data_IF_053479779181
#
_entry.id   IF_053479779181
#
_cell.length_a   1.000
_cell.length_b   1.000
_cell.length_c   1.000
_cell.angle_alpha   90.00
_cell.angle_beta   90.00
_cell.angle_gamma   90.00
#
_symmetry.space_group_name_H-M   'P 1'
#
loop_
_entity.id
_entity.type
_entity.pdbx_description
1 polymer ?
#
# COMPACT_ATOMS: atom_id res chain seq x y z
N UNK A 1 37.81 11.58 42.95
CA UNK A 1 38.73 12.25 41.41
C UNK A 1 38.75 13.59 41.69
N UNK A 2 40.20 13.97 41.31
CA UNK A 2 40.05 15.55 41.47
C UNK A 2 39.61 15.54 40.06
N UNK A 3 38.76 17.32 40.37
CA UNK A 3 38.12 17.86 39.24
C UNK A 3 38.87 18.52 38.51
N UNK A 4 39.45 18.59 37.08
CA UNK A 4 39.99 19.06 36.37
C UNK A 4 39.31 20.20 35.74
N UNK A 5 39.44 21.38 36.29
CA UNK A 5 38.72 22.21 35.60
C UNK A 5 39.56 23.30 34.69
N UNK A 6 38.53 22.81 33.44
CA UNK A 6 39.01 24.02 32.78
C UNK A 6 38.52 25.32 32.54
N UNK A 7 39.43 26.32 32.82
CA UNK A 7 38.93 27.95 33.33
C UNK A 7 39.67 28.55 31.93
N UNK A 8 38.79 29.33 31.04
CA UNK A 8 39.55 29.84 29.70
C UNK A 8 38.95 31.08 29.47
N UNK A 9 39.59 32.36 29.32
CA UNK A 9 39.20 33.68 29.50
C UNK A 9 38.37 34.24 28.15
N UNK A 10 38.67 33.93 26.84
CA UNK A 10 38.20 34.27 26.13
C UNK A 10 37.49 32.85 25.33
N UNK A 11 38.61 31.96 24.83
CA UNK A 11 38.32 31.26 23.71
C UNK A 11 38.80 30.14 24.15
N UNK A 12 38.45 28.92 23.36
CA UNK A 12 38.88 27.80 23.82
C UNK A 12 39.10 27.13 22.26
N UNK A 13 40.57 26.60 22.14
CA UNK A 13 41.28 26.70 20.55
C UNK A 13 41.02 24.84 20.70
N UNK A 14 40.30 23.83 19.82
CA UNK A 14 40.36 22.60 19.76
C UNK A 14 40.82 21.73 19.01
N UNK A 15 41.76 22.52 17.55
CA UNK A 15 41.96 22.42 16.02
C UNK A 15 42.63 21.30 15.76
N UNK A 16 42.61 20.10 17.02
CA UNK A 16 42.75 18.73 16.41
C UNK A 16 41.69 17.99 17.04
N UNK A 17 40.82 17.74 18.14
CA UNK A 17 39.78 17.70 18.65
C UNK A 17 38.52 17.58 17.78
N UNK A 18 37.73 18.93 17.79
CA UNK A 18 36.77 19.05 17.45
C UNK A 18 36.98 20.62 16.03
N UNK A 19 36.52 20.39 14.95
CA UNK A 19 36.58 21.39 13.65
C UNK A 19 35.05 21.65 13.75
N UNK A 20 34.63 22.48 14.12
CA UNK A 20 33.40 23.27 14.42
C UNK A 20 33.24 24.65 13.47
N UNK A 21 33.37 24.14 12.25
CA UNK A 21 33.12 25.12 10.92
C UNK A 21 32.59 24.28 9.42
N UNK A 22 32.05 25.46 8.73
CA UNK A 22 31.45 24.96 7.28
C UNK A 22 32.62 25.06 6.70
N UNK A 23 32.94 24.16 6.14
CA UNK A 23 34.04 23.79 4.85
C UNK A 23 33.57 24.67 3.63
N UNK A 24 34.47 24.28 2.76
CA UNK A 24 33.85 24.53 1.26
C UNK A 24 33.35 24.08 0.84
N UNK A 25 32.38 24.31 0.11
CA UNK A 25 30.86 23.55 -1.20
C UNK A 25 31.75 22.63 -1.85
N UNK A 26 31.08 21.53 -1.54
CA UNK A 26 31.35 20.01 -2.51
C UNK A 26 30.61 19.39 -3.31
N UNK A 27 31.23 19.40 -4.52
CA UNK A 27 30.42 18.87 -5.63
C UNK A 27 29.84 17.08 -5.35
N UNK A 28 28.83 16.52 -5.32
CA UNK A 28 27.99 15.40 -5.34
C UNK A 28 29.21 14.34 -6.59
N UNK A 29 29.52 13.48 -6.04
CA UNK A 29 29.81 11.87 -6.98
C UNK A 29 30.04 11.21 -5.93
N UNK A 30 29.76 9.72 -6.81
CA UNK A 30 29.86 8.31 -6.59
C UNK A 30 30.30 8.02 -5.12
N UNK A 31 31.65 8.43 -5.22
CA UNK A 31 33.15 8.49 -3.61
C UNK A 31 33.37 10.16 -3.62
N UNK A 32 32.13 10.43 -2.57
CA UNK A 32 32.22 11.89 -2.17
C UNK A 32 33.46 11.92 -1.43
N UNK A 33 33.91 13.24 -2.29
CA UNK A 33 35.60 13.66 -1.13
C UNK A 33 35.45 14.51 -0.30
N UNK A 34 35.03 14.66 0.91
CA UNK A 34 35.25 15.79 1.75
C UNK A 34 36.26 16.47 2.26
N UNK A 35 36.55 17.59 2.29
CA UNK A 35 37.59 18.26 2.74
C UNK A 35 37.32 18.54 4.56
N UNK A 36 39.19 18.35 4.89
CA UNK A 36 39.64 18.93 6.48
C UNK A 36 39.52 20.25 7.36
N UNK A 37 38.74 21.25 6.26
CA UNK A 37 38.39 22.08 6.50
C UNK A 37 37.10 22.75 7.15
N UNK A 38 36.42 21.69 7.66
CA UNK A 38 35.20 21.71 8.37
C UNK A 38 34.77 20.53 8.47
N UNK A 39 33.30 20.53 9.35
CA UNK A 39 32.40 19.34 9.61
C UNK A 39 30.61 19.65 9.05
N UNK A 40 30.80 20.99 8.75
CA UNK A 40 29.85 20.98 7.60
C UNK A 40 29.58 21.52 6.27
N UNK A 41 29.33 20.50 5.62
CA UNK A 41 29.48 20.83 3.96
C UNK A 41 28.11 21.08 3.32
N UNK A 42 28.28 21.83 2.06
CA UNK A 42 27.10 21.99 1.34
C UNK A 42 27.50 21.18 -0.16
N UNK A 43 26.62 20.32 0.21
CA UNK A 43 26.58 19.55 -1.04
C UNK A 43 26.05 19.91 -2.43
N UNK A 44 26.57 20.01 -3.48
CA UNK A 44 26.35 20.56 -4.33
C UNK A 44 26.02 19.89 -5.27
N UNK A 45 26.10 19.54 -6.58
CA UNK A 45 24.95 19.14 -7.84
C UNK A 45 24.51 18.01 -7.64
N UNK A 46 24.21 16.60 -8.50
CA UNK A 46 23.24 15.82 -8.95
C UNK A 46 23.68 14.73 -8.91
N UNK A 47 24.89 13.94 -8.62
CA UNK A 47 25.74 13.19 -8.83
C UNK A 47 25.07 12.30 -7.72
N UNK A 48 24.55 11.01 -7.55
CA UNK A 48 24.05 9.87 -6.52
C UNK A 48 25.70 9.70 -5.95
N UNK A 49 25.64 9.39 -4.61
CA UNK A 49 26.60 9.25 -3.54
C UNK A 49 26.11 7.97 -3.36
N UNK A 50 27.21 7.02 -2.90
CA UNK A 50 27.48 5.89 -2.90
C UNK A 50 28.20 5.52 -1.91
N UNK A 51 29.40 6.34 -1.73
CA UNK A 51 30.25 5.98 -0.59
C UNK A 51 30.86 7.39 -0.21
N UNK A 52 31.64 7.67 1.24
CA UNK A 52 31.97 8.85 1.78
C UNK A 52 33.43 8.44 2.12
N UNK A 53 34.62 9.01 1.54
CA UNK A 53 35.85 8.46 1.85
C UNK A 53 36.56 8.96 3.11
N UNK A 54 37.40 8.12 3.29
CA UNK A 54 37.98 8.37 5.32
C UNK A 54 38.02 9.69 5.59
N UNK A 55 37.65 10.27 6.67
CA UNK A 55 38.70 11.32 7.50
C UNK A 55 39.03 11.45 9.00
N UNK A 56 38.92 9.98 9.20
CA UNK A 56 38.93 9.45 10.20
C UNK A 56 37.89 9.28 11.31
N UNK A 57 38.03 7.79 11.82
CA UNK A 57 36.90 7.01 12.53
C UNK A 57 36.53 8.28 13.94
N UNK A 58 35.35 8.03 13.90
CA UNK A 58 34.60 8.82 15.20
C UNK A 58 34.49 10.31 14.50
N UNK A 59 35.16 10.90 13.05
CA UNK A 59 34.25 11.69 12.56
C UNK A 59 32.74 11.91 12.61
N UNK A 60 32.98 13.49 12.78
CA UNK A 60 30.88 13.55 12.40
C UNK A 60 30.92 14.72 11.61
N UNK A 61 30.10 14.58 10.69
CA UNK A 61 30.00 15.99 9.46
C UNK A 61 28.87 15.73 9.14
N UNK A 62 27.87 17.01 8.86
CA UNK A 62 26.80 17.28 8.78
C UNK A 62 26.85 17.69 7.21
N UNK A 63 25.94 17.28 6.04
CA UNK A 63 25.64 17.59 4.93
C UNK A 63 24.70 18.52 4.78
N UNK A 64 24.89 19.50 3.99
CA UNK A 64 23.69 20.11 3.25
C UNK A 64 23.66 19.52 2.10
N UNK A 65 22.09 19.24 1.32
CA UNK A 65 22.18 19.25 0.36
C UNK A 65 21.10 21.05 -0.54
N UNK A 66 22.01 20.74 -1.65
CA UNK A 66 22.12 22.10 -2.24
C UNK A 66 20.30 21.34 -3.60
N UNK A 67 20.47 20.23 -3.86
CA UNK A 67 19.62 19.52 -4.97
C UNK A 67 19.02 18.21 -4.83
N UNK A 68 18.78 17.57 -5.95
CA UNK A 68 18.18 16.31 -5.87
C UNK A 68 19.28 15.78 -6.05
N UNK A 69 19.69 14.56 -5.90
CA UNK A 69 20.11 13.32 -5.71
C UNK A 69 20.13 12.10 -5.14
N UNK A 70 20.48 10.94 -5.37
CA UNK A 70 20.17 9.73 -4.74
C UNK A 70 21.23 9.28 -3.90
N UNK A 71 21.29 9.57 -2.15
CA UNK A 71 21.86 9.01 -1.29
C UNK A 71 21.49 7.75 -1.39
N UNK A 72 22.76 6.64 -1.48
CA UNK A 72 22.80 5.07 -1.75
C UNK A 72 22.99 4.04 -0.65
N UNK A 73 22.11 3.73 -0.45
CA UNK A 73 22.16 2.92 0.99
C UNK A 73 22.77 1.87 0.08
N UNK A 74 24.36 1.18 1.17
CA UNK A 74 25.15 0.24 1.44
C UNK A 74 24.99 -0.42 2.87
N UNK A 75 24.64 -1.87 2.90
CA UNK A 75 25.06 -2.14 4.46
C UNK A 75 25.45 -2.41 5.55
N UNK A 76 27.51 -1.98 4.65
CA UNK A 76 28.49 -1.86 5.45
C UNK A 76 29.30 -1.13 5.19
N UNK A 77 29.13 0.06 4.33
CA UNK A 77 29.54 1.37 3.75
C UNK A 77 29.32 2.43 3.96
N UNK A 78 27.94 2.80 3.52
CA UNK A 78 26.90 3.87 3.80
C UNK A 78 25.84 3.10 3.98
N UNK A 79 25.60 3.26 5.49
CA UNK A 79 24.77 2.76 6.38
C UNK A 79 23.70 4.13 6.61
N UNK A 80 22.08 4.30 5.54
CA UNK A 80 21.39 4.85 5.55
C UNK A 80 20.45 4.85 6.59
N UNK A 81 19.35 5.71 7.65
CA UNK A 81 18.01 5.48 7.73
C UNK A 81 16.61 4.89 6.91
N UNK A 82 16.22 3.48 7.89
CA UNK A 82 15.59 2.61 7.47
C UNK A 82 16.05 1.99 6.39
N UNK A 83 17.30 1.67 6.22
CA UNK A 83 17.93 0.68 5.26
C UNK A 83 17.96 0.80 3.97
N UNK A 84 17.54 2.07 3.22
CA UNK A 84 17.06 2.64 1.85
C UNK A 84 17.71 3.52 1.32
N UNK A 85 17.65 3.72 -0.36
CA UNK A 85 17.99 4.78 -0.62
C UNK A 85 16.89 5.92 -0.27
N UNK A 86 17.91 7.24 -0.06
CA UNK A 86 17.25 8.58 -0.03
C UNK A 86 17.10 9.57 -1.18
N UNK A 87 16.34 9.91 -2.10
CA UNK A 87 16.21 10.87 -2.68
C UNK A 87 16.25 12.09 -1.53
N UNK A 88 17.44 12.64 -2.08
CA UNK A 88 17.42 14.26 -1.55
C UNK A 88 16.79 15.36 -2.51
N UNK A 89 16.42 16.59 -1.12
CA UNK A 89 16.06 17.99 -1.75
C UNK A 89 16.65 19.02 -1.73
N UNK A 90 17.03 19.99 -2.20
CA UNK A 90 17.56 21.05 -1.56
C UNK A 90 17.30 21.83 -0.31
N UNK A 91 18.04 21.69 0.51
CA UNK A 91 17.51 21.74 1.89
C UNK A 91 17.72 21.01 3.07
N UNK A 92 17.39 19.46 2.61
CA UNK A 92 17.98 18.51 3.31
C UNK A 92 19.05 18.26 4.13
N UNK A 93 19.26 17.62 5.66
CA UNK A 93 20.22 17.51 5.97
C UNK A 93 20.74 16.39 6.42
N UNK A 94 21.86 15.58 6.57
CA UNK A 94 22.01 14.57 7.12
C UNK A 94 23.33 14.57 8.06
N UNK A 95 23.34 14.33 9.34
CA UNK A 95 24.23 13.99 10.04
C UNK A 95 25.04 12.39 9.98
N UNK A 96 26.25 12.37 9.41
CA UNK A 96 26.77 11.22 9.67
C UNK A 96 28.23 11.00 10.60
N UNK A 97 28.52 9.88 10.99
CA UNK A 97 29.76 9.54 11.65
C UNK A 97 30.47 8.09 11.22
N UNK A 98 31.41 8.69 10.73
CA UNK A 98 32.28 7.62 10.37
C UNK A 98 33.02 6.52 11.50
N UNK A 99 32.43 4.97 11.46
CA UNK A 99 32.24 4.15 12.27
C UNK A 99 32.95 3.16 12.32
N UNK A 100 33.73 2.84 10.28
CA UNK A 100 35.22 2.12 10.14
C UNK A 100 35.55 2.70 9.22
N UNK A 101 37.05 2.64 8.56
CA UNK A 101 37.78 3.82 8.02
C UNK A 101 37.15 3.76 6.65
N UNK A 102 36.46 4.51 6.02
CA UNK A 102 35.64 4.93 5.13
C UNK A 102 34.33 4.24 4.88
N UNK A 103 34.25 3.54 6.47
CA UNK A 103 32.38 3.10 6.78
C UNK A 103 31.67 4.37 6.90
N UNK A 104 30.82 4.85 6.75
CA UNK A 104 29.79 5.49 7.25
C UNK A 104 28.39 5.37 7.77
N UNK A 105 28.03 5.87 8.91
CA UNK A 105 26.45 5.66 9.46
C UNK A 105 25.33 6.75 9.00
N UNK A 106 25.06 7.45 8.46
CA UNK A 106 23.91 8.63 8.97
C UNK A 106 23.16 7.87 10.31
N UNK A 107 23.06 9.09 11.22
CA UNK A 107 22.65 9.28 12.46
C UNK A 107 21.42 9.91 12.31
N UNK A 108 21.60 10.68 11.55
CA UNK A 108 19.80 11.51 11.40
C UNK A 108 20.32 12.21 10.04
N UNK A 109 18.96 12.07 9.56
CA UNK A 109 17.98 13.07 8.39
C UNK A 109 16.92 13.71 8.63
N UNK A 110 17.10 14.49 7.81
CA UNK A 110 15.65 15.57 7.74
C UNK A 110 15.36 16.14 7.11
N UNK A 111 14.87 15.49 6.14
CA UNK A 111 14.04 16.35 5.05
C UNK A 111 13.53 18.05 5.82
N UNK A 112 14.15 18.98 4.49
CA UNK A 112 13.70 20.22 4.55
C UNK A 112 12.26 20.32 4.57
N UNK A 113 11.63 19.44 4.22
CA UNK A 113 9.53 19.42 4.37
C UNK A 113 9.54 19.17 5.81
N UNK A 114 10.17 19.00 6.56
CA UNK A 114 9.79 17.67 7.66
C UNK A 114 8.69 16.32 7.43
N UNK A 115 8.91 15.79 6.36
CA UNK A 115 8.19 14.86 6.33
C UNK A 115 9.14 13.42 6.69
N UNK A 116 8.61 12.52 6.64
CA UNK A 116 9.63 10.86 7.21
C UNK A 116 10.42 10.80 5.91
N UNK A 117 11.52 9.99 6.65
CA UNK A 117 12.53 9.75 5.66
C UNK A 117 11.71 8.24 4.97
N UNK A 118 11.00 7.94 5.61
CA UNK A 118 10.02 6.62 5.01
C UNK A 118 9.77 7.28 4.01
N UNK A 119 9.64 6.90 2.72
CA UNK A 119 8.89 7.53 1.16
C UNK A 119 7.81 7.11 1.58
N UNK A 120 7.25 5.65 1.66
CA UNK A 120 6.29 5.14 1.58
C UNK A 120 5.59 4.11 2.82
N UNK A 121 4.25 4.76 3.13
CA UNK A 121 3.70 3.81 3.97
C UNK A 121 3.01 2.31 3.44
N UNK A 122 2.99 2.13 1.71
CA UNK A 122 2.78 1.10 1.11
C UNK A 122 4.19 0.33 1.33
N UNK A 123 4.78 0.27 2.01
CA UNK A 123 6.02 -0.89 2.86
C UNK A 123 5.96 -1.01 4.21
N UNK A 124 4.88 -0.32 4.59
CA UNK A 124 4.59 -0.91 6.02
C UNK A 124 3.67 -1.82 5.94
N UNK A 125 4.05 -3.05 6.24
CA UNK A 125 2.84 -4.27 5.75
C UNK A 125 2.32 -4.70 7.38
N UNK A 126 2.14 -3.52 8.28
CA UNK A 126 1.39 -3.36 9.63
C UNK A 126 0.91 -1.92 9.80
N UNK A 127 0.69 -1.32 8.70
CA UNK A 127 0.26 -0.02 9.13
C UNK A 127 -0.87 0.21 9.86
N UNK A 128 -1.14 0.43 11.26
CA UNK A 128 -1.68 0.33 12.08
C UNK A 128 -2.83 2.05 11.90
N UNK A 129 -3.97 2.42 11.87
CA UNK A 129 -4.37 3.70 12.03
C UNK A 129 -4.66 4.35 13.03
N UNK A 130 -4.64 2.84 14.34
CA UNK A 130 -4.57 4.04 15.60
C UNK A 130 -5.74 4.21 15.89
N UNK A 131 -7.06 4.26 14.98
CA UNK A 131 -8.31 4.98 15.37
C UNK A 131 -8.86 4.96 13.65
N UNK A 132 -9.89 5.43 13.66
CA UNK A 132 -10.87 5.77 12.51
C UNK A 132 -10.09 6.78 11.50
N UNK A 133 -9.92 6.34 10.01
CA UNK A 133 -9.53 6.78 9.74
C UNK A 133 -10.25 8.31 8.93
N UNK A 134 -9.73 9.14 9.21
CA UNK A 134 -10.17 10.67 9.07
C UNK A 134 -9.52 10.87 7.73
N UNK A 135 -10.40 11.50 6.64
CA UNK A 135 -10.43 11.66 5.20
C UNK A 135 -10.37 13.10 5.05
N UNK A 136 -10.36 14.35 6.22
CA UNK A 136 -10.77 15.28 5.63
C UNK A 136 -12.13 15.90 4.84
N UNK A 137 -11.56 16.52 4.09
CA UNK A 137 -12.18 16.86 2.61
C UNK A 137 -12.14 15.80 1.14
N UNK A 138 -10.99 14.87 1.52
CA UNK A 138 -11.08 13.45 0.89
C UNK A 138 -11.92 12.63 0.85
N UNK A 139 -11.98 11.60 -0.59
CA UNK A 139 -13.14 10.26 -0.01
C UNK A 139 -12.56 8.90 -1.05
N UNK A 140 -12.99 8.41 -0.08
CA UNK A 140 -12.36 6.55 -0.89
C UNK A 140 -13.08 6.42 -1.87
N UNK A 141 -12.50 6.86 -2.94
CA UNK A 141 -13.19 6.09 -4.36
C UNK A 141 -13.61 5.00 -5.01
N UNK A 142 -14.48 4.37 -4.96
CA UNK A 142 -14.78 3.44 -5.88
C UNK A 142 -14.24 3.35 -7.06
N UNK A 143 -13.43 2.47 -7.50
CA UNK A 143 -12.88 2.65 -9.24
C UNK A 143 -14.33 2.28 -9.64
N UNK A 144 -14.94 2.56 -10.48
CA UNK A 144 -15.81 2.38 -10.87
C UNK A 144 -16.07 1.78 -12.80
N UNK A 145 -14.24 1.81 -13.36
CA UNK A 145 -14.08 1.35 -14.34
C UNK A 145 -12.72 0.59 -14.25
N UNK A 146 -12.51 -0.78 -13.06
CA UNK A 146 -11.48 -1.26 -13.39
C UNK A 146 -10.45 -1.52 -14.82
N UNK A 147 -9.44 -0.98 -14.64
CA UNK A 147 -8.62 -1.19 -16.02
C UNK A 147 -8.49 -2.92 -16.74
N UNK A 148 -8.50 -3.99 -15.58
CA UNK A 148 -8.03 -5.34 -16.51
C UNK A 148 -9.30 -6.25 -15.90
N UNK A 149 -9.10 -7.39 -17.14
CA UNK A 149 -10.07 -8.56 -16.41
C UNK A 149 -10.14 -8.87 -15.66
N UNK A 150 -10.92 -9.55 -15.10
CA UNK A 150 -11.00 -10.64 -13.49
C UNK A 150 -10.77 -9.35 -12.38
N UNK A 151 -11.31 -8.71 -12.67
CA UNK A 151 -11.00 -7.57 -11.35
C UNK A 151 -12.35 -6.74 -10.54
N UNK A 152 -12.03 -6.05 -9.30
CA UNK A 152 -13.22 -5.64 -8.57
C UNK A 152 -12.52 -4.80 -7.55
N UNK A 153 -12.99 -3.54 -7.60
CA UNK A 153 -13.50 -2.62 -6.70
C UNK A 153 -14.24 -2.54 -5.50
N UNK A 154 -14.00 -2.09 -4.18
CA UNK A 154 -14.75 -1.72 -3.11
C UNK A 154 -14.53 -2.46 -2.00
N UNK A 155 -15.65 -2.48 -0.84
CA UNK A 155 -15.58 -3.23 0.08
C UNK A 155 -15.00 -4.84 0.29
N UNK A 156 -14.17 -5.33 0.96
CA UNK A 156 -13.84 -6.52 0.29
C UNK A 156 -13.50 -7.28 2.03
N UNK A 157 -13.85 -8.93 1.69
CA UNK A 157 -13.49 -9.45 3.10
C UNK A 157 -12.88 -10.73 2.83
N UNK A 158 -12.38 -11.32 3.67
CA UNK A 158 -11.42 -12.96 3.70
C UNK A 158 -12.69 -14.12 4.33
N UNK A 159 -12.86 -14.46 3.78
CA UNK A 159 -13.74 -15.76 3.75
C UNK A 159 -13.57 -17.29 3.25
N UNK A 160 -13.60 -18.09 4.00
CA UNK A 160 -13.75 -19.91 3.28
C UNK A 160 -14.60 -19.99 2.95
N UNK A 161 -13.81 -20.34 1.42
CA UNK A 161 -15.17 -21.31 0.84
C UNK A 161 -15.73 -22.60 1.17
N UNK A 162 -16.57 -22.84 1.28
CA UNK A 162 -17.29 -24.29 1.92
C UNK A 162 -17.59 -25.01 1.08
N UNK A 163 -17.82 -24.97 -0.36
CA UNK A 163 -18.02 -25.68 -1.38
C UNK A 163 -16.77 -26.33 -1.03
N UNK A 164 -17.60 -27.98 -1.68
CA UNK A 164 -16.69 -29.06 -2.20
C UNK A 164 -15.98 -28.98 -3.39
N UNK A 165 -15.86 -27.93 -4.36
CA UNK A 165 -15.09 -27.85 -5.33
C UNK A 165 -14.65 -26.11 -5.12
N UNK A 166 -13.83 -26.10 -6.22
CA UNK A 166 -13.25 -24.10 -6.10
C UNK A 166 -14.57 -23.21 -6.96
N UNK A 167 -14.61 -22.59 -6.31
CA UNK A 167 -15.11 -21.10 -6.43
C UNK A 167 -14.32 -20.57 -7.87
N UNK A 168 -14.77 -19.67 -8.65
CA UNK A 168 -14.17 -18.72 -9.73
C UNK A 168 -14.71 -17.40 -9.40
N UNK A 169 -14.20 -16.25 -9.71
CA UNK A 169 -14.22 -14.91 -10.02
C UNK A 169 -15.80 -14.77 -10.42
N UNK A 170 -16.44 -14.03 -10.12
CA UNK A 170 -17.91 -13.74 -10.20
C UNK A 170 -18.52 -14.28 -10.02
N UNK A 171 -18.11 -15.57 -9.07
CA UNK A 171 -19.52 -16.45 -8.33
C UNK A 171 -20.26 -16.00 -6.76
N UNK A 172 -21.14 -15.79 -7.04
CA UNK A 172 -22.07 -15.54 -5.76
C UNK A 172 -22.31 -16.64 -4.63
N UNK A 173 -22.08 -16.20 -3.73
CA UNK A 173 -22.24 -16.95 -2.13
C UNK A 173 -23.38 -16.91 -1.43
N UNK A 174 -24.27 -17.30 -0.50
CA UNK A 174 -24.38 -17.23 0.68
C UNK A 174 -23.72 -17.55 2.10
N UNK A 175 -24.10 -17.10 3.06
CA UNK A 175 -23.10 -17.54 4.47
C UNK A 175 -24.20 -18.76 5.14
N UNK A 176 -23.35 -19.53 4.88
CA UNK A 176 -23.79 -20.95 5.61
C UNK A 176 -24.01 -21.08 7.31
N UNK A 177 -24.28 -21.86 7.54
CA UNK A 177 -24.61 -21.64 9.30
C UNK A 177 -23.39 -22.37 9.92
N UNK A 178 -22.38 -22.60 9.54
CA UNK A 178 -21.07 -22.77 9.88
C UNK A 178 -19.93 -21.74 9.96
N UNK A 179 -20.35 -20.38 8.95
CA UNK A 179 -19.47 -18.98 8.80
C UNK A 179 -18.45 -19.57 7.21
N UNK A 180 -18.86 -20.41 6.68
CA UNK A 180 -18.46 -20.49 5.50
C UNK A 180 -19.31 -20.10 4.21
N UNK A 181 -18.46 -19.93 3.37
CA UNK A 181 -19.28 -19.25 2.07
C UNK A 181 -19.61 -20.50 0.70
N UNK A 182 -20.91 -20.54 0.67
CA UNK A 182 -21.45 -21.70 -0.76
C UNK A 182 -22.27 -20.92 -1.20
N UNK A 183 -22.08 -21.97 -2.87
CA UNK A 183 -23.04 -20.89 -3.96
C UNK A 183 -24.51 -20.95 -2.99
N UNK A 184 -24.77 -19.76 -3.96
CA UNK A 184 -26.08 -18.96 -4.13
C UNK A 184 -27.18 -19.84 -4.98
N UNK A 185 -28.15 -20.23 -4.56
CA UNK A 185 -29.01 -20.97 -5.67
C UNK A 185 -30.33 -20.34 -5.33
N UNK A 186 -30.78 -19.75 -6.38
CA UNK A 186 -32.46 -19.21 -6.09
C UNK A 186 -33.34 -20.66 -6.67
N UNK A 187 -33.24 -21.74 -6.81
CA UNK A 187 -33.63 -22.86 -7.09
C UNK A 187 -34.07 -23.62 -5.33
N UNK A 188 -33.52 -22.53 -4.46
CA UNK A 188 -33.69 -23.71 -2.90
C UNK A 188 -33.78 -22.32 -2.02
N UNK A 189 -34.22 -21.98 -0.82
CA UNK A 189 -34.49 -21.61 0.04
C UNK A 189 -33.19 -21.18 0.72
N UNK A 190 -33.03 -22.47 1.12
CA UNK A 190 -31.56 -22.58 2.37
C UNK A 190 -30.58 -21.96 1.59
N UNK A 191 -30.38 -22.08 0.44
CA UNK A 191 -29.01 -21.45 -0.36
C UNK A 191 -29.12 -19.70 -0.77
N UNK A 192 -30.29 -18.98 0.13
CA UNK A 192 -30.14 -17.00 -0.32
C UNK A 192 -30.79 -16.98 0.90
N UNK A 193 -29.98 -15.43 0.96
CA UNK A 193 -29.36 -14.84 0.06
C UNK A 193 -28.22 -14.77 -0.39
N UNK A 194 -27.69 -14.27 -1.76
CA UNK A 194 -26.40 -14.27 -1.84
C UNK A 194 -25.88 -13.23 -1.82
N UNK A 195 -24.83 -12.88 -1.14
CA UNK A 195 -24.19 -11.41 -0.29
C UNK A 195 -23.02 -11.71 -0.88
N UNK A 196 -22.06 -12.35 -1.38
CA UNK A 196 -20.46 -12.32 -1.09
C UNK A 196 -20.40 -13.09 -2.52
N UNK A 197 -19.61 -12.33 -4.04
CA UNK A 197 -18.96 -12.46 -4.64
C UNK A 197 -17.45 -12.93 -4.45
N UNK A 198 -16.88 -13.72 -4.97
CA UNK A 198 -15.95 -14.22 -5.21
C UNK A 198 -14.69 -13.86 -5.69
N UNK A 199 -13.69 -13.12 -5.72
CA UNK A 199 -12.58 -12.33 -6.11
C UNK A 199 -11.49 -13.09 -7.28
N UNK A 200 -11.64 -13.96 -6.91
CA UNK A 200 -10.58 -15.43 -7.61
C UNK A 200 -11.02 -16.45 -7.24
N UNK A 201 -10.44 -17.46 -8.71
CA UNK A 201 -10.24 -18.95 -7.65
C UNK A 201 -10.14 -18.98 -6.16
N UNK A 202 -10.80 -19.67 -5.60
CA UNK A 202 -10.56 -20.06 -4.25
C UNK A 202 -11.10 -21.86 -3.86
N UNK A 203 -10.34 -22.78 -3.92
CA UNK A 203 -10.07 -23.73 -3.31
C UNK A 203 -10.80 -23.95 -2.45
N UNK A 204 -11.51 -25.31 -2.38
CA UNK A 204 -12.51 -26.10 -1.60
C UNK A 204 -11.58 -25.97 -0.20
N UNK A 205 -12.34 -25.38 0.77
CA UNK A 205 -11.72 -25.29 2.45
C UNK A 205 -10.62 -24.50 2.58
N UNK A 206 -10.30 -23.77 1.31
CA UNK A 206 -8.99 -22.72 1.70
C UNK A 206 -10.33 -20.90 1.58
N UNK A 207 -9.01 -20.04 2.08
CA UNK A 207 -9.72 -18.89 2.56
C UNK A 207 -9.81 -17.79 1.58
N UNK A 208 -10.22 -17.02 1.11
CA UNK A 208 -9.90 -15.51 -0.06
C UNK A 208 -10.74 -14.65 0.50
N UNK A 209 -9.84 -14.11 -0.80
CA UNK A 209 -10.79 -12.46 -1.11
C UNK A 209 -12.63 -12.65 -1.53
N UNK A 210 -13.53 -11.95 -1.12
CA UNK A 210 -14.66 -11.43 -1.22
C UNK A 210 -15.44 -10.49 -1.23
N UNK A 211 -16.08 -9.57 -2.39
CA UNK A 211 -16.60 -8.42 -2.74
C UNK A 211 -17.61 -8.50 -1.50
N UNK A 212 -18.17 -7.51 -0.69
CA UNK A 212 -19.04 -7.29 -0.16
C UNK A 212 -20.17 -6.64 -0.67
N UNK A 213 -19.74 -4.92 -1.11
CA UNK A 213 -20.31 -4.13 -2.09
C UNK A 213 -18.99 -3.49 -2.90
N UNK A 214 -19.39 -3.21 -4.12
CA UNK A 214 -18.38 -2.60 -4.91
C UNK A 214 -18.84 -3.30 -6.80
N UNK A 215 -17.49 -2.63 -7.22
CA UNK A 215 -17.36 -2.93 -9.01
C UNK A 215 -17.29 -4.32 -9.33
N UNK A 216 -17.56 -5.18 -10.23
CA UNK A 216 -16.50 -6.35 -10.34
C UNK A 216 -16.62 -6.17 -11.98
N UNK A 217 -15.45 -6.30 -12.48
CA UNK A 217 -15.21 -6.20 -14.30
C UNK A 217 -15.07 -8.28 -14.84
N UNK A 218 -15.55 -8.38 -15.46
CA UNK A 218 -14.99 -9.65 -16.40
C UNK A 218 -15.99 -9.32 -17.72
N UNK A 219 -14.50 -9.90 -18.70
CA UNK A 219 -14.43 -9.23 -20.11
C UNK A 219 -14.94 -10.32 -20.76
N UNK A 220 -15.33 -11.63 -20.17
CA UNK A 220 -16.21 -12.58 -20.43
C UNK A 220 -17.93 -12.50 -20.39
N UNK A 221 -18.19 -11.70 -19.57
CA UNK A 221 -19.43 -10.92 -19.58
C UNK A 221 -20.37 -10.07 -20.72
N UNK A 222 -21.50 -10.16 -20.68
CA UNK A 222 -21.97 -9.84 -22.06
C UNK A 222 -23.59 -8.94 -21.32
N UNK A 223 -23.20 -8.28 -20.37
CA UNK A 223 -24.53 -7.83 -19.57
C UNK A 223 -24.96 -6.27 -20.42
N UNK A 224 -26.44 -6.67 -20.32
CA UNK A 224 -27.35 -5.65 -21.16
C UNK A 224 -27.32 -4.60 -19.70
N UNK A 225 -27.20 -3.28 -20.21
CA UNK A 225 -27.72 -2.26 -19.19
C UNK A 225 -28.97 -1.70 -19.81
N UNK A 226 -29.45 -0.93 -18.64
CA UNK A 226 -30.83 -0.16 -18.92
C UNK A 226 -31.73 -0.31 -17.98
N UNK A 227 -32.66 0.57 -17.98
CA UNK A 227 -33.73 1.03 -16.90
C UNK A 227 -34.40 -0.45 -16.52
N UNK A 228 -35.32 -0.39 -15.68
CA UNK A 228 -36.14 -1.22 -14.78
C UNK A 228 -35.50 -2.47 -14.69
N UNK A 229 -36.40 -3.58 -15.42
CA UNK A 229 -35.49 -4.53 -15.05
C UNK A 229 -34.54 -5.35 -16.21
N UNK A 230 -34.11 -4.54 -17.23
CA UNK A 230 -33.41 -4.78 -17.98
C UNK A 230 -31.04 -4.79 -17.22
N UNK A 231 -31.48 -3.58 -16.86
CA UNK A 231 -29.69 -3.79 -16.05
C UNK A 231 -29.84 -4.36 -14.85
N UNK A 232 -30.55 -5.16 -14.29
CA UNK A 232 -30.51 -6.19 -13.11
C UNK A 232 -30.54 -7.21 -13.30
N UNK A 233 -29.40 -7.31 -11.95
CA UNK A 233 -28.17 -8.80 -11.74
C UNK A 233 -29.03 -9.43 -10.98
N UNK A 234 -29.55 -10.83 -11.12
CA UNK A 234 -30.26 -11.85 -10.35
C UNK A 234 -29.28 -13.03 -9.78
N UNK A 235 -29.57 -13.50 -8.38
CA UNK A 235 -29.47 -14.92 -8.31
C UNK A 235 -29.75 -15.79 -9.72
N UNK A 236 -29.29 -16.89 -9.98
CA UNK A 236 -29.25 -18.19 -11.10
C UNK A 236 -30.10 -18.86 -10.21
N UNK A 237 -31.08 -20.32 -10.79
CA UNK A 237 -31.51 -21.26 -10.61
C UNK A 237 -30.38 -22.37 -10.59
N UNK A 238 -28.80 -22.38 -11.03
CA UNK A 238 -28.10 -23.50 -11.39
C UNK A 238 -27.18 -23.44 -9.85
N UNK A 239 -26.79 -22.11 -9.28
CA UNK A 239 -25.51 -22.42 -8.04
C UNK A 239 -24.37 -22.93 -8.21
N UNK A 240 -23.92 -22.75 -9.51
CA UNK A 240 -22.23 -23.80 -9.64
C UNK A 240 -22.02 -22.50 -10.07
N UNK A 241 -20.24 -22.95 -10.14
CA UNK A 241 -19.35 -22.11 -10.64
C UNK A 241 -19.35 -21.67 -11.79
N UNK A 242 -19.18 -20.36 -12.30
CA UNK A 242 -19.33 -19.22 -13.19
C UNK A 242 -20.92 -19.89 -13.88
N UNK A 243 -21.86 -19.68 -12.68
CA UNK A 243 -23.30 -19.59 -13.36
C UNK A 243 -23.71 -19.47 -11.57
N UNK A 244 -23.42 -18.66 -11.37
CA UNK A 244 -24.87 -18.04 -10.49
C UNK A 244 -25.48 -16.54 -10.54
N UNK A 245 -25.30 -16.09 -11.23
CA UNK A 245 -25.49 -15.18 -11.89
C UNK A 245 -26.33 -14.62 -13.30
N UNK A 246 -27.31 -14.05 -13.05
CA UNK A 246 -28.29 -14.11 -14.48
C UNK A 246 -28.98 -12.49 -14.66
N UNK A 247 -29.42 -12.19 -15.74
CA UNK A 247 -30.10 -11.21 -15.84
C UNK A 247 -31.56 -12.10 -16.36
N UNK A 248 -32.05 -12.46 -16.12
CA UNK A 248 -33.45 -13.30 -16.27
C UNK A 248 -33.90 -13.73 -14.94
N UNK A 249 -35.04 -12.95 -14.40
CA UNK A 249 -35.64 -13.21 -12.68
C UNK A 249 -35.87 -14.44 -12.66
N UNK A 250 -35.49 -15.56 -11.63
CA UNK A 250 -35.89 -16.58 -11.51
C UNK A 250 -37.73 -16.42 -11.59
N UNK A 251 -38.29 -17.75 -12.19
CA UNK A 251 -39.54 -17.64 -12.26
C UNK A 251 -40.43 -18.91 -11.78
N UNK A 252 -39.76 -20.18 -11.57
CA UNK A 252 -40.28 -21.34 -11.03
C UNK A 252 -40.76 -21.17 -9.81
N UNK A 253 -42.32 -21.99 -9.54
CA UNK A 253 -42.85 -22.16 -8.00
C UNK A 253 -41.96 -22.48 -7.15
N UNK A 254 -41.45 -21.71 -6.30
CA UNK A 254 -40.69 -22.15 -5.38
C UNK A 254 -39.16 -21.16 -5.30
N UNK A 255 -39.01 -20.50 -6.13
CA UNK A 255 -37.78 -19.51 -6.89
C UNK A 255 -37.93 -18.70 -5.83
N UNK A 256 -36.77 -18.02 -5.49
CA UNK A 256 -36.46 -17.08 -4.38
C UNK A 256 -35.83 -16.00 -5.68
N UNK A 257 -36.43 -14.66 -6.03
CA UNK A 257 -35.78 -13.71 -6.92
C UNK A 257 -34.94 -12.65 -5.47
N UNK A 258 -33.76 -12.55 -6.18
CA UNK A 258 -33.20 -11.67 -5.45
C UNK A 258 -32.14 -10.92 -6.86
N UNK A 259 -32.08 -9.34 -6.40
CA UNK A 259 -31.69 -8.43 -7.03
C UNK A 259 -30.05 -8.48 -6.41
N UNK A 260 -28.72 -8.97 -7.00
CA UNK A 260 -27.22 -8.72 -6.95
C UNK A 260 -26.65 -7.30 -6.90
N UNK A 261 -27.24 -6.89 -7.88
CA UNK A 261 -26.59 -5.60 -8.34
C UNK A 261 -27.45 -5.39 -9.97
N UNK A 262 -26.73 -4.13 -10.34
CA UNK A 262 -27.10 -4.27 -11.67
C UNK A 262 -25.46 -3.57 -12.51
N UNK A 263 -25.92 -4.43 -14.13
CA UNK A 263 -24.85 -3.73 -14.88
C UNK A 263 -24.41 -1.99 -14.92
N UNK A 264 -23.32 -2.13 -15.79
CA UNK A 264 -22.46 -0.36 -15.65
C UNK A 264 -22.31 0.01 -17.36
N UNK A 265 -21.87 -1.48 -17.70
CA UNK A 265 -22.04 -1.95 -18.89
C UNK A 265 -21.77 -3.09 -19.27
N UNK A 266 -21.46 -4.04 -20.60
CA UNK A 266 -21.21 -4.87 -21.08
C UNK A 266 -20.51 -5.99 -19.98
N UNK A 267 -19.36 -5.67 -19.43
CA UNK A 267 -18.08 -6.01 -18.70
C UNK A 267 -18.09 -5.68 -17.08
N UNK A 268 -19.03 -5.36 -16.67
CA UNK A 268 -18.68 -4.53 -15.54
C UNK A 268 -20.40 -4.40 -14.80
N UNK A 269 -20.09 -4.69 -13.39
CA UNK A 269 -21.56 -4.81 -12.49
C UNK A 269 -21.20 -3.76 -11.29
N UNK A 270 -21.94 -3.27 -11.12
CA UNK A 270 -22.67 -2.77 -9.45
C UNK A 270 -22.79 -4.39 -8.65
N UNK A 271 -22.05 -4.71 -8.01
CA UNK A 271 -22.23 -5.82 -6.91
C UNK A 271 -22.99 -4.75 -5.66
N UNK A 272 -24.08 -4.75 -5.48
CA UNK A 272 -24.48 -3.91 -4.10
C UNK A 272 -25.80 -5.10 -3.64
N UNK A 273 -25.45 -6.13 -2.90
CA UNK A 273 -26.54 -7.23 -2.93
C UNK A 273 -27.88 -7.02 -1.72
N UNK A 274 -28.77 -6.81 -2.07
CA UNK A 274 -30.22 -7.15 -1.63
C UNK A 274 -30.37 -8.31 -0.39
N UNK A 275 -30.71 -7.98 0.47
CA UNK A 275 -30.72 -9.30 1.87
C UNK A 275 -31.85 -9.35 1.28
N UNK A 276 -32.91 -8.75 0.38
CA UNK A 276 -34.52 -8.98 0.10
C UNK A 276 -34.79 -9.87 -0.50
N UNK A 277 -35.60 -10.85 -0.53
CA UNK A 277 -35.91 -12.18 -1.24
C UNK A 277 -37.42 -12.26 -1.36
N UNK A 278 -37.96 -12.52 -2.57
CA UNK A 278 -39.20 -13.17 -3.04
C UNK A 278 -39.66 -14.10 -3.68
N UNK A 279 -40.51 -14.96 -2.88
CA UNK A 279 -40.97 -16.73 -3.31
C UNK A 279 -41.72 -16.00 -4.69
N UNK A 280 -41.65 -17.07 -5.65
CA UNK A 280 -42.53 -17.37 -6.65
C UNK A 280 -43.59 -18.77 -5.91
N UNK A 281 -44.75 -17.92 -6.07
CA UNK A 281 -46.09 -19.13 -6.14
C UNK A 281 -46.71 -19.81 -6.94
#
# INVERSE_FOLDING_TARGET
MASKTLIVGNTISLSEIANLSKGSDVASANALVLGKDGNYFDITGTTAITSIGTLGIGTMVCLHFDGILTFTHHATDLILPSGANITTAAGDEAILIEYASGDWRCISYTKASGISVITEISEDTSPQLGGDLDLTDYEILVDTSPDADVTASGMKGVFTNGNAGAVAFGDVCYMAADGDLEFADADAVTSMPGLYMALGTIAAAASGEWLTLGIARNDAWNWTIGAGTLGLIYISVTGTTGNTLTQTAPSGSGDQVQVVGHAISADIMMFNPSPVLVEIT
#
